data_IF_705321081433
#
_entry.id   IF_705321081433
#
_cell.length_a   1.000
_cell.length_b   1.000
_cell.length_c   1.000
_cell.angle_alpha   90.00
_cell.angle_beta   90.00
_cell.angle_gamma   90.00
#
_symmetry.space_group_name_H-M   'P 1'
#
loop_
_entity.id
_entity.type
_entity.pdbx_description
1 polymer ?
#
# COMPACT_ATOMS: atom_id res chain seq x y z
N UNK A 1 16.35 19.69 0.61
CA UNK A 1 16.22 18.24 0.03
C UNK A 1 15.20 17.82 -0.85
N UNK A 2 15.13 17.15 -1.55
CA UNK A 2 13.73 17.25 -1.92
C UNK A 2 13.00 15.96 -1.35
N UNK A 3 11.36 16.17 -1.09
CA UNK A 3 10.80 15.53 -0.33
C UNK A 3 10.31 14.80 -0.82
N UNK A 4 10.73 12.95 -0.80
CA UNK A 4 9.98 11.99 -1.24
C UNK A 4 8.19 12.32 -1.39
N UNK A 5 8.02 11.37 -2.34
CA UNK A 5 6.50 11.60 -2.77
C UNK A 5 5.74 10.14 -2.54
N UNK A 6 5.34 9.59 -1.48
CA UNK A 6 4.62 8.25 -1.41
C UNK A 6 3.59 8.39 -2.65
N UNK A 7 3.55 7.64 -3.36
CA UNK A 7 2.28 7.43 -3.88
C UNK A 7 2.34 5.59 -4.56
N UNK A 8 1.60 5.05 -4.28
CA UNK A 8 1.07 3.83 -4.89
C UNK A 8 -0.21 3.46 -5.81
N UNK A 9 -0.38 2.85 -6.33
CA UNK A 9 -1.34 2.40 -7.14
C UNK A 9 -1.94 0.59 -6.36
N UNK A 10 -2.90 0.32 -6.58
CA UNK A 10 -3.64 -0.89 -6.32
C UNK A 10 -4.79 -1.82 -7.39
N UNK A 11 -4.84 -2.95 -7.39
CA UNK A 11 -5.56 -3.51 -7.65
C UNK A 11 -6.07 -4.94 -7.16
N UNK A 12 -7.91 -5.28 -7.14
CA UNK A 12 -7.56 -6.31 -6.14
C UNK A 12 -8.51 -6.92 -7.58
N UNK A 13 -8.47 -8.44 -7.10
CA UNK A 13 -9.13 -9.36 -7.80
C UNK A 13 -9.78 -10.24 -6.61
N UNK A 14 -10.74 -10.29 -6.59
CA UNK A 14 -11.74 -11.28 -4.93
C UNK A 14 -11.50 -10.43 -3.84
N UNK A 15 -10.01 -11.09 -2.65
CA UNK A 15 -9.58 -11.05 -1.97
C UNK A 15 -8.48 -10.78 -1.89
N UNK A 16 -7.62 -11.28 -3.21
CA UNK A 16 -6.02 -10.78 -3.59
C UNK A 16 -6.07 -9.60 -4.32
N UNK A 17 -5.40 -8.39 -3.16
CA UNK A 17 -5.12 -7.28 -3.64
C UNK A 17 -3.37 -7.15 -4.17
N UNK A 18 -2.87 -6.48 -5.20
CA UNK A 18 -1.94 -6.43 -5.25
C UNK A 18 -1.60 -5.17 -5.63
N UNK A 19 -0.75 -4.14 -4.43
CA UNK A 19 -0.27 -2.95 -4.25
C UNK A 19 1.34 -2.58 -4.84
N UNK A 20 1.17 -1.56 -5.75
CA UNK A 20 2.23 -1.24 -6.65
C UNK A 20 2.83 0.46 -6.28
N UNK A 21 4.05 0.52 -5.18
CA UNK A 21 4.64 1.89 -4.95
C UNK A 21 5.89 2.11 -5.85
N UNK A 22 5.66 1.27 -6.77
CA UNK A 22 6.70 2.27 -7.39
C UNK A 22 6.14 3.39 -7.89
N UNK A 23 5.19 3.74 -8.05
CA UNK A 23 5.09 5.71 -8.44
C UNK A 23 5.53 6.41 -7.28
N UNK A 24 6.34 5.73 -6.71
CA UNK A 24 6.70 6.85 -5.71
C UNK A 24 8.03 7.33 -5.85
N UNK A 25 8.29 8.54 -5.63
CA UNK A 25 9.59 9.17 -6.30
C UNK A 25 10.13 9.71 -4.88
N UNK A 26 11.71 8.91 -4.98
CA UNK A 26 13.09 9.28 -4.25
C UNK A 26 12.71 8.49 -3.07
N UNK A 27 11.88 7.31 -2.84
CA UNK A 27 11.39 6.34 -1.96
C UNK A 27 13.17 5.16 -2.21
N UNK A 28 13.74 4.91 -0.98
CA UNK A 28 14.94 4.34 -0.98
C UNK A 28 14.24 2.86 -0.38
N UNK A 29 12.85 2.77 0.56
CA UNK A 29 12.69 1.86 1.30
C UNK A 29 10.87 2.30 1.37
N UNK A 30 10.38 1.09 1.21
CA UNK A 30 8.92 0.63 1.27
C UNK A 30 7.88 -0.36 2.44
N UNK A 31 7.40 0.33 3.28
CA UNK A 31 6.42 -0.25 4.25
C UNK A 31 5.62 -0.03 4.38
N UNK A 32 4.20 -1.29 4.12
CA UNK A 32 3.04 -1.09 4.03
C UNK A 32 2.38 -1.80 4.98
N UNK A 33 1.21 -1.02 5.39
CA UNK A 33 0.58 -1.20 6.41
C UNK A 33 -1.27 -1.72 6.07
N UNK A 34 -1.47 -2.57 5.62
CA UNK A 34 -2.85 -3.13 4.92
C UNK A 34 -4.57 -2.82 6.17
N UNK A 35 -3.72 -2.50 7.04
CA UNK A 35 -5.32 -1.92 8.19
C UNK A 35 -6.08 -3.37 8.64
N UNK A 36 -5.55 -4.32 8.39
CA UNK A 36 -6.15 -5.70 9.01
C UNK A 36 -5.40 -6.57 10.10
N UNK A 37 -3.98 -5.36 10.05
CA UNK A 37 -3.00 -5.90 11.27
C UNK A 37 -1.36 -6.57 10.22
N UNK A 38 -2.11 -6.94 9.12
CA UNK A 38 -1.01 -7.14 8.48
C UNK A 38 0.10 -6.07 7.87
N UNK A 39 1.22 -6.39 7.53
CA UNK A 39 2.42 -5.97 6.75
C UNK A 39 3.14 -6.06 5.88
N UNK A 40 3.51 -5.47 5.05
CA UNK A 40 4.62 -6.28 3.85
C UNK A 40 5.58 -5.03 3.65
N UNK A 41 6.82 -5.46 2.94
CA UNK A 41 8.21 -4.59 2.65
C UNK A 41 8.43 -4.51 1.38
N UNK A 42 8.78 -3.76 0.74
CA UNK A 42 9.36 -3.87 -1.17
C UNK A 42 8.52 -3.38 -1.74
N UNK A 43 9.29 -2.64 -3.03
CA UNK A 43 8.74 -1.86 -3.43
C UNK A 43 6.68 -2.26 -4.35
N UNK A 44 6.52 -3.42 -4.72
CA UNK A 44 5.42 -4.17 -5.03
C UNK A 44 5.37 -5.35 -4.15
N UNK A 45 4.07 -5.32 -3.81
CA UNK A 45 3.40 -6.67 -2.80
C UNK A 45 2.20 -6.79 -3.28
N UNK A 46 1.83 -8.34 -3.00
CA UNK A 46 0.61 -8.54 -2.79
C UNK A 46 -0.56 -9.24 -1.44
N UNK A 47 -1.46 -9.10 -1.32
CA UNK A 47 -2.24 -9.27 0.21
C UNK A 47 -3.45 -9.78 -0.31
N UNK A 48 -3.80 -10.66 0.98
CA UNK A 48 -5.08 -11.17 0.72
C UNK A 48 -5.98 -11.33 1.69
N UNK A 49 -7.31 -10.12 1.68
CA UNK A 49 -8.10 -10.19 2.62
C UNK A 49 -9.02 -10.96 2.67
N UNK A 50 -9.06 -11.65 4.21
CA UNK A 50 -9.85 -12.79 4.80
C UNK A 50 -11.29 -12.68 4.46
N UNK A 51 -12.05 -11.25 4.05
CA UNK A 51 -13.22 -10.75 4.60
C UNK A 51 -13.65 -9.42 3.63
N UNK A 52 -14.95 -9.50 3.81
CA UNK A 52 -15.56 -8.07 3.15
C UNK A 52 -15.72 -7.05 4.20
N UNK A 53 -15.37 -5.91 3.66
CA UNK A 53 -14.38 -4.97 4.52
C UNK A 53 -14.13 -3.85 3.82
N UNK A 54 -13.91 -2.80 4.86
CA UNK A 54 -12.56 -1.43 4.36
C UNK A 54 -11.36 -1.43 5.16
N UNK A 55 -10.72 -1.78 4.09
CA UNK A 55 -9.39 -1.66 4.40
C UNK A 55 -8.61 -0.58 4.22
N UNK A 56 -7.40 -0.03 5.54
CA UNK A 56 -7.14 1.67 5.18
C UNK A 56 -5.66 0.92 4.91
N UNK A 57 -5.06 0.90 3.47
CA UNK A 57 -4.25 0.91 3.37
C UNK A 57 -3.01 2.27 3.55
N UNK A 58 -1.74 1.66 3.99
CA UNK A 58 -0.94 2.64 3.81
C UNK A 58 0.59 2.22 3.83
N UNK A 59 0.65 3.05 2.68
CA UNK A 59 2.45 3.11 2.32
C UNK A 59 3.47 3.93 2.94
N UNK A 60 4.40 3.20 3.83
CA UNK A 60 5.23 4.64 3.99
C UNK A 60 6.64 4.41 3.10
N UNK A 61 7.48 5.64 2.57
CA UNK A 61 8.20 5.47 1.82
C UNK A 61 9.10 6.55 2.96
N UNK A 62 10.54 5.74 3.07
CA UNK A 62 11.66 6.72 3.48
C UNK A 62 12.95 6.74 2.64
N UNK A 63 13.10 8.11 2.41
CA UNK A 63 14.05 8.48 1.53
C UNK A 63 15.14 8.49 2.99
N UNK A 64 16.65 8.67 2.97
CA UNK A 64 17.70 8.91 3.66
C UNK A 64 17.83 10.19 4.61
N UNK A 65 16.27 10.77 5.03
CA UNK A 65 15.92 11.90 5.18
C UNK A 65 15.25 12.58 5.64
N UNK A 66 13.70 11.86 5.04
CA UNK A 66 12.14 12.34 5.60
C UNK A 66 11.19 11.17 5.26
N UNK A 67 10.34 11.18 5.81
CA UNK A 67 9.38 10.03 5.21
C UNK A 67 8.12 10.81 4.41
N UNK A 68 7.79 9.67 3.63
CA UNK A 68 6.41 10.22 2.90
C UNK A 68 5.76 8.88 3.10
N UNK A 69 3.90 9.72 3.39
CA UNK A 69 3.37 8.54 3.50
C UNK A 69 2.15 8.78 2.82
N UNK A 70 1.44 7.37 1.98
CA UNK A 70 0.12 7.38 1.35
C UNK A 70 -0.76 6.59 1.73
N UNK A 71 -2.03 7.09 1.51
CA UNK A 71 -3.26 6.16 2.26
C UNK A 71 -4.04 6.35 1.24
N UNK A 72 -4.38 4.76 1.31
CA UNK A 72 -5.66 4.56 0.31
C UNK A 72 -6.61 3.42 0.98
N UNK A 73 -7.88 4.06 0.54
CA UNK A 73 -8.94 2.63 1.10
C UNK A 73 -9.39 1.38 0.03
N UNK A 74 -9.36 0.72 0.57
CA UNK A 74 -9.41 -0.64 -0.30
C UNK A 74 -10.62 -1.29 0.37
N UNK A 75 -11.88 -1.35 -0.77
CA UNK A 75 -13.15 -1.87 -0.36
C UNK A 75 -13.41 -3.44 -1.23
N UNK A 76 -13.15 -4.16 -0.21
CA UNK A 76 -13.51 -5.95 -0.69
C UNK A 76 -15.05 -5.66 -0.69
N UNK A 77 -15.65 -6.24 -1.68
CA UNK A 77 -17.40 -6.79 -2.03
C UNK A 77 -17.73 -7.81 -2.26
N UNK A 78 -18.69 -7.57 -2.80
CA UNK A 78 -19.38 -9.42 -2.70
C UNK A 78 -19.03 -9.68 -3.96
N UNK A 79 -18.11 -9.32 -5.24
CA UNK A 79 -18.04 -9.61 -6.04
C UNK A 79 -16.43 -9.53 -6.48
N UNK A 80 -15.62 -8.95 -5.32
CA UNK A 80 -14.55 -9.10 -5.23
C UNK A 80 -14.69 -7.24 -4.57
N UNK A 81 -13.19 -7.17 -4.07
CA UNK A 81 -12.32 -5.95 -4.22
C UNK A 81 -12.10 -5.51 -5.32
#
# INVERSE_FOLDING_TARGET
PPASIARFTYSCSKFNCSFDGTSSSGATSWSWSFGDGATATGATTSHVYAGRGTYTVTLSTQPAGSQSTATQIVRCRAKGC
#
